data_IF_825079277959
#
_entry.id   IF_825079277959
#
_cell.length_a   1.000
_cell.length_b   1.000
_cell.length_c   1.000
_cell.angle_alpha   90.00
_cell.angle_beta   90.00
_cell.angle_gamma   90.00
#
_symmetry.space_group_name_H-M   'P 1'
#
loop_
_entity.id
_entity.type
_entity.pdbx_description
1 polymer ?
#
# COMPACT_ATOMS: atom_id res chain seq x y z
N UNK A 1 23.79 -8.48 6.22
CA UNK A 1 23.88 -7.78 5.67
C UNK A 1 24.49 -8.27 3.79
N UNK A 2 24.09 -7.04 3.38
CA UNK A 2 24.45 -7.33 2.02
C UNK A 2 24.82 -6.03 1.06
N UNK A 3 25.99 -6.39 0.56
CA UNK A 3 26.92 -5.39 0.26
C UNK A 3 26.34 -5.15 -0.86
N UNK A 4 26.72 -3.60 -1.86
CA UNK A 4 26.26 -3.30 -2.75
C UNK A 4 27.29 -2.26 -3.53
N UNK A 5 27.27 -1.66 -4.72
CA UNK A 5 28.72 -1.02 -4.41
C UNK A 5 28.59 0.56 -3.87
N UNK A 6 27.85 0.76 -3.21
CA UNK A 6 27.66 2.49 -2.91
C UNK A 6 27.26 1.99 -1.38
N UNK A 7 27.11 0.97 -0.60
CA UNK A 7 26.96 0.82 0.66
C UNK A 7 26.89 -0.22 1.19
N UNK A 8 25.66 -0.78 1.96
CA UNK A 8 25.11 -1.97 2.65
C UNK A 8 23.82 -1.84 2.89
N UNK A 9 23.12 -2.92 2.51
CA UNK A 9 21.91 -3.14 3.40
C UNK A 9 21.81 -4.27 4.16
N UNK A 10 21.19 -3.78 5.73
CA UNK A 10 20.87 -4.76 6.94
C UNK A 10 19.40 -4.89 7.19
N UNK A 11 19.21 -6.02 7.34
CA UNK A 11 17.73 -6.28 7.29
C UNK A 11 17.40 -6.28 9.12
N UNK A 12 16.11 -5.77 9.08
CA UNK A 12 15.88 -5.29 10.55
C UNK A 12 14.40 -5.62 10.91
N UNK A 13 14.08 -6.62 12.02
CA UNK A 13 13.10 -6.90 12.61
C UNK A 13 12.19 -5.54 12.94
N UNK A 14 10.58 -5.26 13.59
CA UNK A 14 10.06 -3.97 13.90
C UNK A 14 10.74 -3.63 15.55
N UNK A 15 11.26 -5.11 16.29
CA UNK A 15 11.32 -4.68 17.31
C UNK A 15 12.97 -3.94 17.59
N UNK A 16 13.90 -4.21 16.21
CA UNK A 16 15.29 -3.49 16.10
C UNK A 16 14.87 -2.01 15.72
N UNK A 17 13.96 -2.05 15.06
CA UNK A 17 14.05 -0.89 14.14
C UNK A 17 13.27 0.59 14.90
N UNK A 18 12.41 0.01 16.00
CA UNK A 18 11.87 0.72 17.05
C UNK A 18 12.84 2.00 17.57
N UNK A 19 14.36 1.06 17.99
CA UNK A 19 15.19 2.03 18.34
C UNK A 19 16.12 3.05 17.51
N UNK A 20 15.54 2.52 16.20
CA UNK A 20 16.27 3.44 14.98
C UNK A 20 16.04 4.50 14.89
N UNK A 21 16.53 5.78 15.24
CA UNK A 21 16.22 7.21 14.89
C UNK A 21 16.03 7.24 13.12
N UNK A 22 16.27 6.51 12.76
CA UNK A 22 16.15 6.65 11.11
C UNK A 22 14.95 6.20 10.64
N UNK A 23 14.33 5.29 11.56
CA UNK A 23 12.64 5.17 11.12
C UNK A 23 11.82 6.33 11.13
N UNK A 24 11.80 7.22 12.15
CA UNK A 24 10.62 7.84 12.60
C UNK A 24 10.89 8.77 11.17
N UNK A 25 12.60 8.70 10.42
CA UNK A 25 11.97 9.93 9.56
C UNK A 25 11.63 9.54 8.26
N UNK A 26 12.00 7.93 7.98
CA UNK A 26 11.51 6.64 7.34
C UNK A 26 9.98 7.65 6.95
N UNK A 27 9.69 7.82 5.54
CA UNK A 27 8.58 8.17 4.75
C UNK A 27 7.68 9.04 5.89
N UNK A 28 8.93 10.18 6.32
CA UNK A 28 7.68 11.31 7.70
C UNK A 28 6.99 12.24 6.31
N UNK A 29 7.44 12.28 5.33
CA UNK A 29 6.31 12.74 3.84
C UNK A 29 5.20 12.55 3.42
N UNK A 30 5.23 10.95 3.42
CA UNK A 30 4.18 10.55 2.76
C UNK A 30 3.08 10.69 3.90
N UNK A 31 1.96 9.72 2.87
CA UNK A 31 0.70 9.79 3.81
C UNK A 31 0.49 8.50 4.90
N UNK A 32 1.07 7.60 4.69
CA UNK A 32 1.91 6.24 5.47
C UNK A 32 3.26 6.20 5.82
N UNK A 33 3.37 7.15 7.41
CA UNK A 33 4.45 7.56 7.82
C UNK A 33 5.19 6.17 8.35
N UNK A 34 5.92 5.77 9.06
CA UNK A 34 6.74 4.74 9.96
C UNK A 34 4.93 4.07 10.98
N UNK A 35 4.73 4.87 11.38
CA UNK A 35 3.41 4.43 12.78
C UNK A 35 2.61 3.70 11.66
N UNK A 36 2.20 4.03 10.22
CA UNK A 36 1.22 3.08 9.46
C UNK A 36 2.31 1.59 9.22
N UNK A 37 3.39 1.45 8.84
CA UNK A 37 4.14 0.53 8.86
C UNK A 37 4.01 -0.58 10.20
N UNK A 38 4.32 0.19 11.37
CA UNK A 38 3.94 -0.80 12.57
C UNK A 38 2.70 -1.33 12.85
N UNK A 39 2.02 -0.58 12.69
CA UNK A 39 0.07 -0.81 12.60
C UNK A 39 -0.19 -2.11 11.59
N UNK A 40 -0.12 -1.75 10.47
CA UNK A 40 0.24 -3.10 9.50
C UNK A 40 0.83 -4.05 10.10
N UNK A 41 2.19 -3.99 10.27
CA UNK A 41 2.55 -5.21 10.95
C UNK A 41 2.23 -5.94 12.17
N UNK A 42 1.32 -5.12 13.11
CA UNK A 42 1.04 -5.14 14.70
C UNK A 42 -0.67 -5.95 14.44
N UNK A 43 -1.27 -5.17 13.71
CA UNK A 43 -3.10 -5.39 13.49
C UNK A 43 -3.72 -6.13 12.56
N UNK A 44 -2.70 -6.78 11.48
CA UNK A 44 -3.60 -7.36 10.22
C UNK A 44 -2.83 -8.82 10.28
N UNK A 45 -4.06 -9.64 10.32
CA UNK A 45 -3.64 -11.42 10.12
C UNK A 45 -3.56 -11.70 8.78
N UNK A 46 -2.64 -11.34 7.91
CA UNK A 46 -2.78 -11.93 6.70
C UNK A 46 -1.22 -12.77 6.11
N UNK A 47 -0.59 -13.31 6.79
CA UNK A 47 0.56 -14.25 6.69
C UNK A 47 1.40 -13.58 6.09
N UNK A 48 1.78 -11.85 6.57
CA UNK A 48 2.45 -11.31 6.24
C UNK A 48 4.00 -11.70 6.92
N UNK A 49 5.04 -11.76 6.20
CA UNK A 49 6.45 -11.39 7.60
C UNK A 49 7.15 -10.37 7.12
N UNK A 50 7.09 -9.40 8.14
CA UNK A 50 7.72 -8.04 7.12
C UNK A 50 8.65 -8.03 8.05
N UNK A 51 9.73 -7.57 7.42
CA UNK A 51 10.72 -6.96 7.54
C UNK A 51 11.13 -5.60 7.09
N UNK A 52 12.70 -4.86 7.10
CA UNK A 52 12.88 -3.50 7.23
C UNK A 52 14.58 -3.52 6.34
N UNK A 53 14.52 -2.74 5.34
CA UNK A 53 15.90 -2.99 4.78
C UNK A 53 16.27 -1.54 5.17
N UNK A 54 17.27 -1.73 6.37
CA UNK A 54 17.95 0.09 6.08
C UNK A 54 19.34 -0.21 5.19
N UNK A 55 19.12 1.15 4.80
CA UNK A 55 20.30 0.90 3.22
C UNK A 55 21.33 2.10 4.26
N UNK A 56 22.71 1.84 4.20
CA UNK A 56 23.53 2.70 4.78
C UNK A 56 24.83 3.25 3.45
N UNK A 57 25.29 3.84 2.99
CA UNK A 57 26.20 4.64 2.26
C UNK A 57 27.81 4.15 3.04
N UNK A 58 28.87 4.05 1.72
CA UNK A 58 29.70 3.92 2.60
C UNK A 58 30.42 4.66 3.73
N UNK A 59 29.55 5.50 3.94
CA UNK A 59 30.38 6.66 5.34
C UNK A 59 29.53 5.54 6.91
N UNK A 60 28.28 4.75 6.45
CA UNK A 60 27.51 4.61 7.77
C UNK A 60 26.33 5.27 7.74
N UNK A 61 26.10 6.15 6.95
CA UNK A 61 24.98 7.02 6.67
C UNK A 61 24.08 5.77 5.92
N UNK A 62 22.76 6.26 6.90
CA UNK A 62 21.70 5.54 6.86
C UNK A 62 21.01 6.33 5.60
N UNK A 63 20.47 6.32 4.41
CA UNK A 63 19.56 6.80 3.81
C UNK A 63 18.82 6.66 3.31
N UNK A 64 17.70 5.30 4.29
CA UNK A 64 16.72 4.73 3.87
C UNK A 64 16.65 3.66 4.89
N UNK A 65 15.08 3.27 5.06
CA UNK A 65 14.62 2.39 5.56
C UNK A 65 13.16 1.35 4.46
N UNK A 66 13.49 0.62 3.91
CA UNK A 66 12.36 0.41 3.34
C UNK A 66 11.87 -0.75 3.59
N UNK A 67 10.53 -0.61 3.58
CA UNK A 67 9.69 -2.27 3.89
C UNK A 67 9.58 -3.20 3.09
N UNK A 68 9.73 -3.82 3.30
CA UNK A 68 9.68 -5.48 2.50
C UNK A 68 8.52 -6.25 3.25
N UNK A 69 8.17 -7.12 2.87
CA UNK A 69 7.68 -8.33 3.12
C UNK A 69 7.54 -9.77 2.36
N UNK A 70 7.42 -10.45 3.50
CA UNK A 70 7.28 -11.96 2.78
C UNK A 70 5.66 -12.57 2.74
N UNK A 71 5.17 -12.69 1.88
CA UNK A 71 4.01 -13.69 1.66
C UNK A 71 3.86 -14.84 0.63
N UNK A 72 3.08 -15.50 1.20
CA UNK A 72 2.81 -17.22 -0.12
C UNK A 72 1.32 -16.61 -0.37
N UNK A 73 1.58 -16.44 -1.87
CA UNK A 73 0.81 -16.16 -3.09
C UNK A 73 0.61 -17.37 -4.05
N UNK A 74 -1.08 -17.52 -4.09
CA UNK A 74 -1.22 -18.62 -5.42
C UNK A 74 -1.67 -17.97 -6.49
N UNK A 75 -0.66 -18.03 -7.60
CA UNK A 75 -0.84 -17.19 -8.59
C UNK A 75 -2.17 -17.26 -9.22
N UNK A 76 -3.03 -18.20 -8.75
CA UNK A 76 -4.50 -18.80 -9.71
C UNK A 76 -5.34 -18.08 -8.88
N UNK A 77 -5.43 -17.61 -7.97
CA UNK A 77 -6.37 -16.66 -7.11
C UNK A 77 -6.08 -15.01 -7.30
N UNK A 78 -6.94 -14.94 -9.03
CA UNK A 78 -7.44 -13.83 -9.37
C UNK A 78 -7.44 -13.94 -10.78
N UNK A 79 -6.93 -14.83 -11.69
CA UNK A 79 -6.96 -14.84 -12.85
C UNK A 79 -8.44 -15.07 -13.00
N UNK A 80 -9.62 -14.24 -13.66
CA UNK A 80 -10.59 -14.03 -14.59
C UNK A 80 -10.42 -14.24 -16.18
N UNK A 81 -10.56 -14.85 -17.05
CA UNK A 81 -10.38 -14.88 -18.02
C UNK A 81 -9.55 -14.50 -18.68
N UNK A 82 -9.54 -15.10 -20.32
CA UNK A 82 -8.51 -15.08 -21.28
C UNK A 82 -6.91 -14.90 -21.34
N UNK A 83 -6.64 -15.00 -20.36
CA UNK A 83 -5.34 -15.52 -19.79
C UNK A 83 -4.45 -17.02 -19.26
N UNK A 84 -5.82 -17.97 -19.56
CA UNK A 84 -6.27 -18.68 -19.24
C UNK A 84 -4.79 -19.99 -20.09
N UNK A 85 -4.49 -19.82 -21.09
CA UNK A 85 -3.78 -20.33 -21.58
C UNK A 85 -2.24 -20.18 -21.46
N UNK A 86 -1.59 -19.25 -20.90
CA UNK A 86 -0.57 -19.03 -20.37
C UNK A 86 -0.32 -20.08 -19.44
N UNK A 87 -1.33 -19.63 -18.69
CA UNK A 87 -1.59 -20.39 -17.14
C UNK A 87 -1.49 -21.94 -17.21
N UNK A 88 -2.01 -22.25 -18.25
CA UNK A 88 -2.69 -23.88 -18.74
C UNK A 88 -1.15 -24.41 -19.02
N UNK A 89 -0.05 -23.83 -19.77
CA UNK A 89 0.63 -24.48 -20.09
C UNK A 89 1.95 -24.45 -19.36
N UNK A 90 1.70 -23.52 -18.32
CA UNK A 90 2.81 -23.60 -17.00
C UNK A 90 2.28 -24.32 -16.16
N UNK A 91 0.88 -24.99 -15.72
CA UNK A 91 0.30 -25.96 -15.26
C UNK A 91 1.04 -27.30 -15.45
N UNK A 92 0.88 -27.66 -16.78
CA UNK A 92 1.05 -28.76 -17.47
C UNK A 92 2.93 -29.01 -17.27
N UNK A 93 3.80 -28.21 -17.05
CA UNK A 93 4.98 -28.03 -16.22
C UNK A 93 5.31 -28.49 -14.81
N UNK A 94 4.21 -27.39 -14.44
CA UNK A 94 4.89 -28.19 -12.73
C UNK A 94 3.31 -28.23 -12.21
N UNK A 95 3.35 -29.36 -11.60
CA UNK A 95 1.78 -29.72 -10.93
C UNK A 95 1.73 -29.07 -9.58
N UNK A 96 2.77 -28.70 -9.15
CA UNK A 96 2.88 -28.02 -7.82
C UNK A 96 2.53 -26.88 -7.48
N UNK A 97 2.28 -25.92 -8.66
CA UNK A 97 2.91 -24.40 -8.60
C UNK A 97 2.37 -23.65 -7.88
N UNK A 98 1.48 -23.91 -6.86
CA UNK A 98 0.37 -23.04 -6.17
C UNK A 98 0.81 -22.09 -5.45
N UNK A 99 1.35 -21.88 -4.87
CA UNK A 99 2.08 -21.14 -3.62
C UNK A 99 3.37 -20.78 -3.72
N UNK A 100 3.74 -19.78 -3.72
CA UNK A 100 4.81 -19.45 -4.53
C UNK A 100 5.26 -18.54 -3.09
N UNK A 101 6.19 -18.18 -1.83
CA UNK A 101 6.78 -17.21 -1.40
C UNK A 101 7.40 -16.17 -2.66
N UNK A 102 7.10 -14.65 -2.30
CA UNK A 102 6.83 -13.56 -2.78
C UNK A 102 7.51 -12.86 -1.74
N UNK A 103 8.33 -12.08 -2.33
CA UNK A 103 9.15 -10.94 -1.62
C UNK A 103 8.36 -9.33 -1.95
N UNK A 104 7.85 -9.28 -1.58
CA UNK A 104 7.05 -7.67 -1.94
C UNK A 104 7.63 -7.02 -1.36
N UNK A 105 8.13 -5.98 -1.79
CA UNK A 105 8.55 -4.24 -1.68
C UNK A 105 7.71 -2.98 -1.64
N UNK A 106 7.69 -2.57 -0.50
CA UNK A 106 6.33 -1.64 0.06
C UNK A 106 5.01 -2.12 0.83
N UNK A 107 3.72 -1.71 0.62
CA UNK A 107 3.21 -1.77 1.43
C UNK A 107 2.20 -2.81 1.71
N UNK A 108 2.00 -3.60 2.45
CA UNK A 108 0.65 -4.54 2.42
C UNK A 108 -0.60 -3.96 2.35
N UNK A 109 -0.92 -2.87 2.65
CA UNK A 109 -2.06 -2.71 2.77
C UNK A 109 -1.92 -1.13 1.98
N UNK A 110 -2.40 -1.57 0.79
CA UNK A 110 -2.10 0.32 -0.34
C UNK A 110 -0.92 0.00 -0.62
N UNK A 111 -0.79 1.74 -1.40
CA UNK A 111 0.54 2.16 -2.19
C UNK A 111 1.57 1.64 -1.71
N UNK A 112 2.72 1.62 -2.23
CA UNK A 112 3.74 1.09 -1.86
C UNK A 112 4.43 2.88 -2.21
N UNK A 113 5.29 3.00 -1.47
CA UNK A 113 6.35 4.38 -1.21
C UNK A 113 8.12 3.99 -1.13
N UNK A 114 8.80 4.76 -1.77
CA UNK A 114 10.22 4.86 -1.42
C UNK A 114 10.29 5.28 0.09
N UNK A 115 11.72 3.89 0.67
CA UNK A 115 11.91 4.00 2.68
C UNK A 115 12.23 5.60 2.71
N UNK A 116 12.71 6.79 1.53
CA UNK A 116 13.70 7.73 1.73
C UNK A 116 13.09 8.79 2.79
N UNK A 117 13.68 9.65 3.60
CA UNK A 117 13.23 10.66 3.97
C UNK A 117 13.47 12.33 3.35
N UNK A 118 14.50 12.23 2.23
CA UNK A 118 14.89 12.89 1.43
C UNK A 118 14.35 12.43 -0.42
N UNK A 119 13.87 13.36 -1.06
CA UNK A 119 13.87 13.10 -2.47
C UNK A 119 15.08 12.54 -3.00
N UNK A 120 16.08 13.13 -2.57
CA UNK A 120 17.45 13.17 -3.49
C UNK A 120 17.91 12.01 -3.15
N UNK A 121 17.56 10.95 -2.19
CA UNK A 121 17.98 9.91 -2.05
C UNK A 121 17.04 8.92 -2.55
N UNK A 122 16.06 8.84 -3.49
CA UNK A 122 15.63 8.05 -4.19
C UNK A 122 16.42 7.79 -5.07
N UNK A 123 17.66 7.82 -5.85
CA UNK A 123 17.80 7.30 -7.12
C UNK A 123 18.75 6.41 -6.17
N UNK A 124 19.86 6.42 -5.03
CA UNK A 124 20.74 5.71 -4.73
C UNK A 124 19.85 4.64 -3.98
N UNK A 125 18.80 4.85 -3.17
CA UNK A 125 18.21 3.40 -2.74
C UNK A 125 17.77 2.86 -3.72
N UNK A 126 17.18 3.19 -4.97
CA UNK A 126 16.47 2.39 -6.22
C UNK A 126 17.59 1.41 -6.60
N UNK A 127 18.63 1.77 -6.28
CA UNK A 127 20.58 1.61 -7.03
C UNK A 127 20.54 0.17 -5.90
N UNK A 128 20.53 0.48 -4.51
CA UNK A 128 20.35 -0.46 -3.20
C UNK A 128 19.58 -1.46 -3.45
N UNK A 129 18.06 -0.93 -3.67
CA UNK A 129 16.96 -2.30 -4.10
C UNK A 129 17.57 -2.73 -5.66
N UNK A 130 17.93 -2.65 -6.38
CA UNK A 130 18.20 -3.22 -7.61
C UNK A 130 19.43 -4.87 -7.85
N UNK A 131 20.39 -3.98 -6.41
CA UNK A 131 21.80 -4.76 -6.42
C UNK A 131 21.51 -5.55 -5.47
N UNK A 132 20.25 -5.99 -4.12
CA UNK A 132 20.19 -6.41 -3.21
C UNK A 132 19.12 -7.67 -2.66
N UNK A 133 18.03 -6.75 -3.16
CA UNK A 133 16.19 -7.60 -3.57
C UNK A 133 16.88 -8.74 -4.10
N UNK A 134 17.53 -9.14 -5.01
CA UNK A 134 17.87 -10.91 -5.65
C UNK A 134 18.55 -11.53 -4.79
N UNK A 135 19.39 -11.20 -3.92
CA UNK A 135 20.27 -11.96 -2.80
C UNK A 135 19.66 -12.02 -1.55
N UNK A 136 18.86 -10.89 -1.32
CA UNK A 136 17.73 -10.64 -0.06
C UNK A 136 16.55 -12.27 -0.26
N UNK A 137 16.00 -12.23 -2.07
CA UNK A 137 15.27 -13.35 -1.93
C UNK A 137 15.64 -14.27 -2.34
N UNK A 138 16.94 -14.87 -2.71
CA UNK A 138 17.59 -16.19 -2.92
C UNK A 138 17.74 -16.81 -1.07
N UNK A 139 18.39 -15.79 -0.47
CA UNK A 139 18.40 -16.22 1.18
C UNK A 139 17.51 -16.73 1.61
N UNK A 140 15.97 -16.29 1.36
CA UNK A 140 14.45 -16.11 1.89
C UNK A 140 13.96 -17.70 0.95
N UNK A 141 14.47 -18.39 0.32
CA UNK A 141 13.84 -19.18 -0.90
C UNK A 141 12.67 -18.16 -1.20
N UNK A 142 12.51 -17.08 -1.54
CA UNK A 142 11.34 -16.30 -2.37
C UNK A 142 11.65 -16.51 -4.08
N UNK A 143 10.92 -16.74 -4.62
CA UNK A 143 10.79 -17.05 -5.88
C UNK A 143 10.48 -16.03 -6.86
N UNK A 144 9.92 -14.52 -6.33
CA UNK A 144 9.72 -13.41 -7.03
C UNK A 144 10.01 -12.83 -6.10
N UNK A 145 10.23 -11.74 -6.77
CA UNK A 145 10.32 -9.91 -6.26
C UNK A 145 9.38 -9.21 -6.62
N UNK A 146 8.37 -8.41 -5.93
CA UNK A 146 7.51 -7.25 -6.84
C UNK A 146 7.62 -5.91 -5.78
N UNK A 147 7.26 -5.48 -6.70
CA UNK A 147 7.71 -3.81 -6.11
C UNK A 147 5.80 -3.35 -6.29
N UNK A 148 5.09 -3.25 -4.64
CA UNK A 148 3.87 -3.63 -4.89
C UNK A 148 3.53 -2.01 -4.88
N UNK A 149 2.70 -1.52 -5.89
CA UNK A 149 1.55 -0.72 -6.31
C UNK A 149 2.09 0.52 -5.98
N UNK A 150 3.74 0.22 -7.04
CA UNK A 150 4.31 1.85 -6.66
C UNK A 150 3.83 3.26 -7.22
N UNK A 151 3.26 4.28 -7.29
CA UNK A 151 2.69 4.89 -7.85
C UNK A 151 3.43 5.86 -9.37
N UNK A 152 3.16 6.02 -10.12
CA UNK A 152 3.91 6.70 -11.56
C UNK A 152 4.75 7.87 -11.27
N UNK A 153 4.69 8.74 -9.89
CA UNK A 153 6.09 9.81 -9.61
C UNK A 153 7.30 8.70 -9.47
N UNK A 154 7.36 7.52 -9.06
CA UNK A 154 8.60 6.48 -8.81
C UNK A 154 9.24 5.82 -9.81
N UNK A 155 8.49 6.06 -11.74
CA UNK A 155 8.85 5.64 -12.86
C UNK A 155 10.65 5.83 -12.73
N UNK A 156 10.57 7.38 -13.02
CA UNK A 156 12.13 7.57 -13.51
C UNK A 156 13.62 6.99 -12.43
N UNK A 157 12.56 6.99 -10.79
CA UNK A 157 13.77 6.72 -10.06
C UNK A 157 14.16 5.17 -9.77
N UNK A 158 12.99 4.65 -10.52
CA UNK A 158 12.60 2.71 -10.75
C UNK A 158 13.28 1.85 -11.89
N UNK A 159 13.62 3.74 -12.54
CA UNK A 159 14.18 2.72 -14.25
C UNK A 159 14.99 1.49 -14.13
N UNK A 160 16.39 1.91 -12.99
CA UNK A 160 17.36 0.90 -13.15
C UNK A 160 16.94 -0.49 -12.89
N UNK A 161 15.74 -0.83 -12.62
CA UNK A 161 15.27 -2.16 -12.24
C UNK A 161 15.01 -3.21 -13.36
N UNK A 162 15.18 -1.98 -14.60
CA UNK A 162 14.86 -2.53 -15.59
C UNK A 162 16.15 -3.73 -16.39
N UNK A 163 17.12 -3.04 -16.05
CA UNK A 163 18.74 -3.84 -15.98
C UNK A 163 18.87 -5.31 -15.15
N UNK A 164 17.85 -5.23 -14.64
CA UNK A 164 17.87 -6.30 -13.49
C UNK A 164 16.76 -7.21 -14.00
N UNK A 165 16.20 -7.35 -14.85
CA UNK A 165 15.12 -8.50 -15.14
C UNK A 165 13.79 -7.95 -14.78
N UNK A 166 13.59 -7.14 -14.10
CA UNK A 166 11.81 -6.02 -13.77
C UNK A 166 11.45 -5.93 -14.97
N UNK A 167 10.14 -6.17 -14.81
CA UNK A 167 9.32 -5.54 -16.19
C UNK A 167 8.20 -4.95 -15.10
N UNK A 168 7.61 -3.72 -15.54
CA UNK A 168 6.41 -3.29 -15.04
C UNK A 168 5.34 -3.90 -16.07
N UNK A 169 4.37 -4.12 -14.94
CA UNK A 169 2.95 -4.44 -15.09
C UNK A 169 2.00 -3.21 -14.67
N UNK A 170 1.14 -2.82 -14.95
CA UNK A 170 0.08 -2.41 -14.73
C UNK A 170 -0.94 -2.97 -13.78
N UNK A 171 -1.03 -2.13 -12.51
CA UNK A 171 -1.94 -2.60 -11.23
C UNK A 171 -3.44 -2.32 -11.72
N UNK A 172 -4.02 -2.71 -10.30
CA UNK A 172 -5.37 -1.93 -10.35
C UNK A 172 -5.63 -0.27 -10.60
N UNK A 173 -6.44 -0.16 -11.54
CA UNK A 173 -6.63 1.56 -11.66
C UNK A 173 -6.15 2.43 -10.12
N UNK A 174 -5.46 3.33 -9.92
CA UNK A 174 -5.87 4.12 -9.20
C UNK A 174 -6.24 5.50 -9.64
N UNK A 175 -7.56 5.78 -8.87
CA UNK A 175 -8.40 6.94 -9.17
C UNK A 175 -8.13 8.17 -8.47
N UNK A 176 -7.41 9.13 -9.00
CA UNK A 176 -7.00 10.42 -8.63
C UNK A 176 -7.73 11.44 -8.91
N UNK A 177 -8.61 12.02 -7.87
CA UNK A 177 -9.57 13.72 -7.73
C UNK A 177 -8.68 14.44 -7.51
N UNK A 178 -8.85 15.45 -8.35
CA UNK A 178 -7.90 16.95 -8.17
C UNK A 178 -8.77 17.89 -7.58
N UNK A 179 -8.73 18.06 -6.18
CA UNK A 179 -9.70 18.91 -5.52
C UNK A 179 -8.97 20.42 -5.87
N UNK A 180 -8.89 21.13 -6.62
CA UNK A 180 -8.46 22.47 -6.99
C UNK A 180 -9.19 23.44 -6.33
N UNK A 181 -10.50 23.33 -5.59
CA UNK A 181 -11.74 24.18 -5.49
C UNK A 181 -11.25 24.41 -4.32
N UNK A 182 -12.33 25.81 -3.82
CA UNK A 182 -11.88 26.61 -2.99
C UNK A 182 -13.45 26.06 -1.87
N UNK A 183 -14.59 25.72 -2.53
CA UNK A 183 -15.54 25.17 -2.28
C UNK A 183 -16.53 24.70 -3.09
N UNK A 184 -17.38 24.32 -2.99
CA UNK A 184 -18.79 23.49 -3.79
C UNK A 184 -19.46 24.47 -5.10
N UNK A 185 -19.47 25.53 -4.46
CA UNK A 185 -19.77 26.52 -5.74
C UNK A 185 -18.95 26.49 -6.99
N UNK A 186 -17.90 26.81 -6.60
CA UNK A 186 -16.71 26.76 -7.61
C UNK A 186 -16.59 25.85 -7.91
N UNK A 187 -16.85 24.28 -7.30
CA UNK A 187 -16.88 22.82 -8.27
C UNK A 187 -17.96 22.74 -8.88
N UNK A 188 -19.04 22.95 -8.45
CA UNK A 188 -20.05 22.92 -9.22
C UNK A 188 -20.41 23.60 -10.17
N UNK A 189 -20.00 25.00 -10.19
CA UNK A 189 -19.69 25.40 -11.67
C UNK A 189 -18.66 25.47 -12.44
N UNK A 190 -17.82 24.43 -12.24
CA UNK A 190 -16.84 23.43 -13.40
C UNK A 190 -17.31 22.47 -13.89
N UNK A 191 -18.77 22.04 -13.65
CA UNK A 191 -19.69 20.71 -13.62
C UNK A 191 -20.48 21.19 -15.13
N UNK A 192 -20.55 20.62 -16.25
CA UNK A 192 -21.38 20.70 -17.65
C UNK A 192 -23.10 21.28 -17.02
N UNK A 193 -24.17 21.43 -17.84
CA UNK A 193 -25.15 22.00 -17.43
C UNK A 193 -25.66 20.49 -17.70
N UNK A 194 -25.76 19.57 -17.99
CA UNK A 194 -25.99 18.19 -18.06
C UNK A 194 -26.10 17.59 -16.38
N UNK A 195 -24.83 17.56 -15.59
CA UNK A 195 -23.98 17.17 -14.49
C UNK A 195 -24.86 18.02 -13.73
N UNK A 196 -25.07 19.26 -13.57
CA UNK A 196 -25.55 20.63 -13.02
C UNK A 196 -26.66 19.98 -12.46
N UNK A 197 -27.61 19.68 -13.74
CA UNK A 197 -28.95 19.40 -13.78
C UNK A 197 -29.25 18.20 -12.91
N UNK A 198 -28.38 17.32 -12.92
CA UNK A 198 -28.42 15.69 -12.49
C UNK A 198 -28.20 16.00 -11.21
N UNK A 199 -26.77 16.81 -10.62
CA UNK A 199 -27.13 17.04 -9.00
C UNK A 199 -27.99 17.48 -8.85
N UNK A 200 -28.45 18.65 -8.82
CA UNK A 200 -29.68 19.62 -8.36
C UNK A 200 -31.32 18.35 -8.46
N UNK A 201 -31.41 17.31 -8.78
CA UNK A 201 -32.27 16.91 -9.25
C UNK A 201 -31.70 15.53 -8.05
N UNK A 202 -30.78 15.30 -8.20
CA UNK A 202 -30.43 14.32 -6.67
C UNK A 202 -30.66 14.93 -5.30
N UNK A 203 -30.23 15.62 -5.32
CA UNK A 203 -30.16 16.71 -3.94
C UNK A 203 -31.49 17.15 -3.36
N UNK A 204 -32.43 17.09 -4.49
CA UNK A 204 -34.02 17.17 -4.48
C UNK A 204 -34.37 16.22 -4.10
N UNK A 205 -33.94 14.89 -4.44
CA UNK A 205 -34.27 13.89 -3.68
C UNK A 205 -34.15 13.21 -2.97
N UNK A 206 -32.71 13.73 -2.03
CA UNK A 206 -32.14 13.42 -0.78
C UNK A 206 -33.19 14.24 0.05
N UNK A 207 -33.28 15.85 -0.05
CA UNK A 207 -34.24 16.51 0.75
C UNK A 207 -35.31 15.51 0.91
N UNK A 208 -35.98 14.44 0.50
CA UNK A 208 -37.15 13.86 0.34
C UNK A 208 -37.18 12.94 1.30
N UNK A 209 -36.01 12.05 0.95
CA UNK A 209 -35.50 10.69 1.99
C UNK A 209 -35.37 10.74 3.36
N UNK A 210 -35.25 10.00 4.25
CA UNK A 210 -34.78 9.73 5.27
C UNK A 210 -33.56 10.69 5.45
N UNK A 211 -33.37 11.37 6.39
CA UNK A 211 -32.54 12.29 6.69
C UNK A 211 -30.90 10.92 6.96
N UNK A 212 -29.66 11.60 6.21
CA UNK A 212 -28.40 10.41 6.77
C UNK A 212 -28.07 11.67 6.94
N UNK A 213 -27.25 11.29 8.44
CA UNK A 213 -26.20 12.05 8.95
C UNK A 213 -24.99 11.74 8.45
N UNK A 214 -23.75 12.72 8.64
CA UNK A 214 -22.66 12.67 7.99
C UNK A 214 -21.72 13.02 8.87
N UNK A 215 -21.04 12.71 9.99
CA UNK A 215 -20.02 13.00 10.94
C UNK A 215 -18.98 12.59 10.26
N UNK A 216 -17.66 13.77 10.98
CA UNK A 216 -16.13 13.15 10.46
C UNK A 216 -15.86 12.97 11.69
N UNK A 217 -14.87 11.44 12.16
CA UNK A 217 -14.38 11.19 12.90
C UNK A 217 -12.85 10.95 12.87
N UNK A 218 -12.45 10.82 13.90
CA UNK A 218 -10.35 10.81 13.48
C UNK A 218 -10.37 9.35 14.30
N UNK A 219 -11.58 9.02 15.27
CA UNK A 219 -11.01 7.60 15.63
C UNK A 219 -12.53 6.88 15.62
N UNK A 220 -12.68 5.80 14.79
CA UNK A 220 -13.86 4.83 14.61
C UNK A 220 -13.82 4.00 15.83
N UNK A 221 -13.37 4.02 17.23
CA UNK A 221 -13.61 2.49 18.09
C UNK A 221 -14.75 2.80 18.37
N UNK A 222 -15.60 3.70 18.91
CA UNK A 222 -16.76 3.75 19.39
C UNK A 222 -17.76 3.15 18.30
N UNK A 223 -17.48 3.20 17.62
CA UNK A 223 -18.75 2.52 16.18
C UNK A 223 -18.30 1.16 15.47
N UNK A 224 -16.88 0.66 15.79
CA UNK A 224 -16.49 -0.08 15.06
C UNK A 224 -17.36 -1.40 14.96
N UNK A 225 -17.67 -1.70 16.20
CA UNK A 225 -18.67 -3.04 15.91
C UNK A 225 -19.89 -2.71 14.77
N UNK A 226 -20.47 -1.47 14.87
CA UNK A 226 -21.29 -1.26 13.52
C UNK A 226 -20.83 -1.31 12.14
N UNK A 227 -19.55 -0.51 12.09
CA UNK A 227 -18.78 -0.17 10.84
C UNK A 227 -18.06 -1.47 9.93
N UNK A 228 -17.24 -2.43 11.19
CA UNK A 228 -16.61 -3.29 10.78
C UNK A 228 -17.00 -3.98 9.52
N UNK A 229 -18.69 -4.71 10.17
CA UNK A 229 -19.48 -5.92 8.89
C UNK A 229 -19.69 -5.38 7.76
N UNK A 230 -20.14 -3.59 7.61
CA UNK A 230 -20.12 -3.02 6.49
C UNK A 230 -18.85 -3.43 5.43
N UNK A 231 -17.65 -3.15 6.09
CA UNK A 231 -16.55 -3.53 5.36
C UNK A 231 -16.27 -4.87 4.79
N UNK A 232 -16.54 -5.97 5.84
CA UNK A 232 -16.16 -7.24 5.80
C UNK A 232 -17.36 -7.77 4.46
N UNK A 233 -18.54 -6.86 4.49
CA UNK A 233 -19.63 -7.42 3.56
C UNK A 233 -19.42 -6.73 2.09
N UNK A 234 -18.11 -6.15 2.17
CA UNK A 234 -17.64 -5.21 0.78
C UNK A 234 -16.44 -6.10 -0.03
N UNK A 235 -15.34 -6.58 1.55
CA UNK A 235 -14.46 -7.53 1.18
C UNK A 235 -15.02 -8.92 0.94
N UNK A 236 -15.78 -9.58 1.45
CA UNK A 236 -16.19 -10.77 0.81
C UNK A 236 -16.32 -10.87 -0.49
N UNK A 237 -17.37 -9.95 -1.11
CA UNK A 237 -18.05 -9.95 -2.61
C UNK A 237 -16.50 -9.75 -3.49
N UNK A 238 -15.87 -9.01 -2.65
CA UNK A 238 -14.10 -8.66 -3.73
C UNK A 238 -13.52 -10.31 -4.08
N UNK A 239 -13.72 -9.93 -5.46
CA UNK A 239 -12.45 -11.02 -6.22
C UNK A 239 -11.47 -11.22 -6.18
N UNK A 240 -11.02 -10.12 -5.31
CA UNK A 240 -9.33 -9.70 -4.90
C UNK A 240 -9.00 -9.63 -3.54
N UNK A 241 -8.75 -10.10 -2.68
CA UNK A 241 -8.30 -10.18 -1.63
C UNK A 241 -6.97 -10.53 -1.53
N UNK A 242 -5.81 -9.44 -1.01
CA UNK A 242 -4.64 -9.47 -0.80
C UNK A 242 -4.36 -8.82 0.43
N UNK A 243 -5.40 -8.25 1.64
CA UNK A 243 -5.09 -7.72 3.22
C UNK A 243 -6.70 -8.21 3.37
N UNK A 244 -6.87 -7.96 4.63
CA UNK A 244 -7.95 -7.97 5.37
C UNK A 244 -7.47 -7.21 6.67
N UNK A 245 -7.95 -6.09 6.87
CA UNK A 245 -8.44 -4.99 7.67
C UNK A 245 -9.01 -5.68 9.23
N UNK A 246 -8.53 -5.93 9.98
CA UNK A 246 -8.67 -6.14 11.56
C UNK A 246 -9.56 -5.15 12.17
N UNK A 247 -10.11 -4.65 12.99
CA UNK A 247 -11.31 -3.84 13.92
C UNK A 247 -9.90 -3.08 14.82
N UNK A 248 -8.63 -3.73 15.06
CA UNK A 248 -7.64 -3.27 15.53
C UNK A 248 -7.14 -2.67 14.62
N UNK A 249 -6.55 -2.72 13.23
CA UNK A 249 -6.33 -1.67 12.84
C UNK A 249 -6.88 -0.66 12.64
N UNK A 250 -8.28 -0.18 12.73
CA UNK A 250 -9.05 0.77 12.61
C UNK A 250 -8.99 1.70 13.93
N UNK A 251 -8.97 1.24 14.97
CA UNK A 251 -8.58 1.47 16.33
C UNK A 251 -7.31 2.16 16.41
N UNK A 252 -6.08 1.56 15.85
CA UNK A 252 -5.08 1.76 16.05
C UNK A 252 -4.04 3.15 15.18
N UNK A 253 -5.29 2.84 13.92
CA UNK A 253 -5.46 4.15 12.84
C UNK A 253 -5.98 5.48 13.49
N UNK A 254 -6.92 5.69 14.35
CA UNK A 254 -7.49 6.36 14.64
C UNK A 254 -6.81 7.18 15.61
N UNK A 255 -6.03 6.05 16.72
CA UNK A 255 -5.49 6.16 18.29
C UNK A 255 -3.79 6.88 17.97
N UNK A 256 -3.05 6.27 17.23
CA UNK A 256 -1.83 6.67 16.81
C UNK A 256 -1.13 7.40 15.42
N UNK A 257 -2.45 7.32 14.85
CA UNK A 257 -2.08 8.98 13.78
C UNK A 257 -3.57 9.55 13.20
N UNK A 258 -4.28 9.89 14.01
CA UNK A 258 -5.46 10.66 14.42
C UNK A 258 -5.27 12.12 13.23
N UNK A 259 -4.34 12.78 13.51
CA UNK A 259 -3.58 13.78 11.95
C UNK A 259 -4.05 13.17 11.04
N UNK A 260 -3.65 11.95 10.50
CA UNK A 260 -3.46 11.24 9.24
C UNK A 260 -4.87 10.55 8.70
N UNK A 261 -5.47 10.22 9.70
CA UNK A 261 -6.90 9.25 9.56
C UNK A 261 -8.11 10.37 9.50
N UNK A 262 -9.50 10.29 8.82
CA UNK A 262 -10.22 10.51 8.50
C UNK A 262 -11.73 9.61 8.41
N UNK A 263 -12.63 9.35 9.38
CA UNK A 263 -13.71 8.74 9.12
C UNK A 263 -14.70 9.80 8.82
N UNK A 264 -15.64 8.99 7.62
CA UNK A 264 -16.75 9.61 7.20
C UNK A 264 -18.15 8.46 7.27
N UNK A 265 -18.36 8.57 8.34
CA UNK A 265 -19.77 8.18 8.87
C UNK A 265 -21.09 8.32 8.67
N UNK A 266 -21.93 7.91 7.55
CA UNK A 266 -22.84 8.21 7.60
C UNK A 266 -23.93 7.32 8.10
N UNK A 267 -24.97 8.15 8.92
CA UNK A 267 -26.04 7.27 10.11
C UNK A 267 -27.33 7.77 9.53
N UNK A 268 -28.55 6.92 9.52
CA UNK A 268 -29.44 7.11 9.41
C UNK A 268 -30.58 6.70 10.71
N UNK A 269 -30.48 7.58 11.71
CA UNK A 269 -31.17 7.24 12.96
C UNK A 269 -32.88 7.31 12.85
#
# INVERSE_FOLDING_TARGET
>A
MIPFPQGVVKVLALAELRNCGAWKRALQNKCKDHRYYEIVQETLQCGFEHHYLLIEDHAGQVRAIQPVFFVRQNLVEGVRGKVRSIVGTIRKMFPRFLTMRVLMVGCGAGAGDLGVWDKDDEPFVAKALQSSLQTYARQNKASLVVFKDFPAIYRSALEVLYSSGYARIPSMPMTRLSLRYKNWDEYFGTLSKATRKDLRRKFRKAERAPNIEMEVVTDVTPFIDEIYPLYLAVHERSALKFETLTKEYFHAIGQQIPERARFFIWRQN
#
